data_IF_721298144552
#
_entry.id   IF_721298144552
#
_cell.length_a   1.000
_cell.length_b   1.000
_cell.length_c   1.000
_cell.angle_alpha   90.00
_cell.angle_beta   90.00
_cell.angle_gamma   90.00
#
_symmetry.space_group_name_H-M   'P 1'
#
loop_
_entity.id
_entity.type
_entity.pdbx_description
1 polymer ?
#
# COMPACT_ATOMS: atom_id res chain seq x y z
N UNK A 1 -18.58 15.28 7.01
CA UNK A 1 -17.14 15.35 5.89
C UNK A 1 -15.79 15.67 7.43
N UNK A 2 -14.84 14.22 7.21
CA UNK A 2 -14.14 14.21 8.33
C UNK A 2 -12.58 15.24 8.04
N UNK A 3 -12.92 15.62 6.66
CA UNK A 3 -11.50 16.37 5.85
C UNK A 3 -10.14 15.04 5.75
N UNK A 4 -10.60 14.54 5.13
CA UNK A 4 -10.34 12.35 5.62
C UNK A 4 -10.17 12.10 3.77
N UNK A 5 -9.01 11.48 3.64
CA UNK A 5 -9.05 10.35 2.08
C UNK A 5 -10.85 9.49 2.19
N UNK A 6 -10.71 9.05 3.64
CA UNK A 6 -11.80 7.90 4.09
C UNK A 6 -13.15 8.52 3.95
N UNK A 7 -13.35 10.32 3.42
CA UNK A 7 -14.50 10.98 2.96
C UNK A 7 -15.04 10.08 1.54
N UNK A 8 -13.69 9.73 1.20
CA UNK A 8 -14.65 9.03 -0.23
C UNK A 8 -14.83 7.87 -0.20
N UNK A 9 -16.28 7.19 -0.37
CA UNK A 9 -16.88 5.91 -0.41
C UNK A 9 -16.19 4.83 -0.44
N UNK A 10 -15.86 3.76 -0.25
CA UNK A 10 -14.97 2.61 -0.48
C UNK A 10 -13.71 3.04 -0.32
N UNK A 11 -12.80 4.04 0.56
CA UNK A 11 -11.87 3.85 1.18
C UNK A 11 -11.16 3.65 2.24
N UNK A 12 -10.68 3.03 2.31
CA UNK A 12 -10.09 2.49 3.89
C UNK A 12 -8.75 3.05 3.94
N UNK A 13 -7.98 2.93 5.23
CA UNK A 13 -6.77 3.44 5.49
C UNK A 13 -6.40 2.46 6.49
N UNK A 14 -5.09 2.30 6.47
CA UNK A 14 -4.42 1.48 7.66
C UNK A 14 -3.12 1.55 7.52
N UNK A 15 -2.67 1.36 8.82
CA UNK A 15 -1.22 2.22 8.95
C UNK A 15 -0.12 1.13 9.88
N UNK A 16 0.71 0.62 9.92
CA UNK A 16 2.05 -0.30 10.65
C UNK A 16 3.46 0.69 10.51
N UNK A 17 3.65 0.45 11.87
CA UNK A 17 5.10 1.21 12.12
C UNK A 17 5.87 0.18 13.08
N UNK A 18 7.35 0.69 13.34
CA UNK A 18 7.92 0.64 13.78
C UNK A 18 8.41 1.81 14.61
N UNK A 19 8.13 1.91 15.61
CA UNK A 19 8.20 3.33 16.12
C UNK A 19 9.97 3.54 17.02
N UNK A 20 10.98 2.49 17.04
CA UNK A 20 11.81 2.27 17.64
C UNK A 20 13.23 2.34 16.36
N UNK A 21 12.61 2.15 14.81
CA UNK A 21 13.25 2.05 13.63
C UNK A 21 13.18 3.23 12.91
N UNK A 22 12.10 3.84 13.32
CA UNK A 22 11.28 5.07 12.37
C UNK A 22 10.84 4.62 11.22
N UNK A 23 10.25 3.36 10.54
CA UNK A 23 9.48 3.40 9.48
C UNK A 23 8.62 2.72 9.76
N UNK A 24 7.60 2.41 8.46
CA UNK A 24 6.22 2.04 8.43
C UNK A 24 5.47 1.84 7.34
N UNK A 25 4.57 1.87 6.80
CA UNK A 25 3.88 1.57 5.58
C UNK A 25 2.55 1.99 6.01
N UNK A 26 1.66 2.05 4.92
CA UNK A 26 0.40 3.12 4.87
C UNK A 26 -0.13 2.42 3.90
N UNK A 27 -0.84 1.67 3.99
CA UNK A 27 -2.38 0.91 3.00
C UNK A 27 -3.43 1.56 2.39
N UNK A 28 -3.41 2.11 1.65
CA UNK A 28 -4.80 2.13 1.38
C UNK A 28 -5.82 1.32 0.27
N UNK A 29 -6.97 0.30 0.84
CA UNK A 29 -7.92 -0.15 0.12
C UNK A 29 -8.81 0.70 -0.68
N UNK A 30 -9.11 -0.33 -1.33
CA UNK A 30 -10.39 0.08 -2.83
C UNK A 30 -11.09 -1.70 -2.78
N UNK A 31 -11.16 -2.09 -1.40
CA UNK A 31 -12.20 -3.88 -2.14
C UNK A 31 -13.12 -3.92 -3.13
N UNK A 32 -13.77 -3.10 -3.68
CA UNK A 32 -14.42 -2.80 -4.89
C UNK A 32 -13.60 -2.98 -6.21
N UNK A 33 -12.14 -2.32 -6.19
CA UNK A 33 -12.10 -1.78 -7.46
C UNK A 33 -11.68 -0.54 -7.50
N UNK A 34 -10.95 0.18 -7.97
CA UNK A 34 -10.64 1.72 -8.25
C UNK A 34 -9.96 1.75 -9.24
N UNK A 35 -10.44 2.73 -10.34
CA UNK A 35 -9.01 2.95 -11.28
C UNK A 35 -7.97 3.49 -10.79
N UNK A 36 -6.91 3.08 -11.02
CA UNK A 36 -5.34 3.90 -10.50
C UNK A 36 -4.52 4.65 -11.77
N UNK A 37 -3.72 5.04 -11.21
CA UNK A 37 -3.14 6.54 -12.47
C UNK A 37 -2.02 6.53 -11.29
N UNK A 38 -0.98 7.05 -12.18
CA UNK A 38 0.55 7.20 -11.72
C UNK A 38 1.14 8.27 -12.43
N UNK A 39 1.78 8.94 -11.86
CA UNK A 39 2.82 10.17 -12.14
C UNK A 39 4.05 9.86 -11.33
N UNK A 40 4.99 9.51 -12.22
CA UNK A 40 6.23 8.71 -11.37
C UNK A 40 7.77 9.61 -11.98
N UNK A 41 7.97 10.18 -10.99
CA UNK A 41 9.22 11.48 -11.38
C UNK A 41 10.18 11.18 -10.40
N UNK A 42 11.14 12.14 -10.92
CA UNK A 42 12.83 11.77 -10.12
C UNK A 42 13.77 10.72 -10.85
N UNK A 43 14.65 10.65 -9.89
CA UNK A 43 16.01 10.09 -10.79
C UNK A 43 16.09 8.51 -10.41
N UNK A 44 15.29 8.08 -9.41
CA UNK A 44 15.30 6.46 -8.58
C UNK A 44 14.18 6.26 -8.37
N UNK A 45 13.11 6.03 -8.64
CA UNK A 45 11.86 5.49 -8.46
C UNK A 45 11.69 4.09 -7.92
N UNK A 46 11.13 3.93 -6.75
CA UNK A 46 10.84 2.65 -6.40
C UNK A 46 9.73 2.71 -6.02
N UNK A 47 9.40 1.70 -6.96
CA UNK A 47 7.65 1.24 -7.63
C UNK A 47 7.38 0.15 -7.75
N UNK A 48 6.11 -0.76 -7.55
CA UNK A 48 5.89 -1.67 -8.08
C UNK A 48 4.51 -1.82 -8.59
N UNK A 49 4.07 -2.57 -9.77
CA UNK A 49 3.01 -2.60 -10.60
C UNK A 49 2.21 -1.44 -10.99
N UNK A 50 3.07 -0.39 -11.39
CA UNK A 50 2.75 0.93 -11.87
C UNK A 50 2.67 1.04 -13.43
N UNK A 51 3.15 0.18 -14.01
CA UNK A 51 3.05 0.17 -15.63
C UNK A 51 1.81 -0.59 -15.99
N UNK A 52 1.20 -1.39 -15.12
CA UNK A 52 -0.39 -1.44 -14.99
C UNK A 52 -1.20 -0.46 -14.70
N UNK A 53 -0.83 0.07 -14.89
CA UNK A 53 -1.80 1.55 -14.49
C UNK A 53 -1.96 2.19 -15.93
N UNK A 54 -1.38 2.21 -17.04
CA UNK A 54 -1.32 2.24 -18.09
C UNK A 54 -3.03 2.07 -18.58
N UNK A 55 -3.46 2.77 -19.59
CA UNK A 55 -5.16 2.31 -19.71
C UNK A 55 -4.80 1.11 -20.89
N UNK A 56 -4.02 1.26 -21.30
CA UNK A 56 -4.21 0.51 -22.70
C UNK A 56 -3.40 -1.16 -21.92
N UNK A 57 -3.53 -1.25 -20.74
CA UNK A 57 -3.26 -2.91 -20.10
C UNK A 57 -4.60 -3.24 -20.09
N UNK A 58 -4.42 -4.71 -19.90
CA UNK A 58 -5.76 -5.58 -19.62
C UNK A 58 -6.34 -5.08 -18.63
N UNK A 59 -5.58 -4.81 -17.40
CA UNK A 59 -6.49 -4.90 -15.87
C UNK A 59 -6.93 -3.34 -15.68
N UNK A 60 -7.76 -2.82 -15.51
CA UNK A 60 -8.30 -1.28 -15.06
C UNK A 60 -8.61 -0.85 -13.91
N UNK A 61 -8.82 -1.85 -13.03
CA UNK A 61 -8.90 -1.75 -11.49
C UNK A 61 -7.10 -2.27 -10.62
N UNK A 62 -7.20 -1.53 -9.42
CA UNK A 62 -6.65 -2.06 -8.36
C UNK A 62 -7.29 -1.71 -7.05
N UNK A 63 -6.75 -2.69 -6.34
CA UNK A 63 -7.53 -2.68 -4.70
C UNK A 63 -6.74 -2.52 -3.40
N UNK A 64 -6.01 -2.57 -3.54
CA UNK A 64 -5.16 -1.45 -2.62
C UNK A 64 -3.85 -0.83 -3.18
N UNK A 65 -3.68 0.50 -2.46
CA UNK A 65 -2.29 1.36 -2.85
C UNK A 65 -1.41 1.02 -1.41
N UNK A 66 -0.09 0.90 -2.01
CA UNK A 66 1.28 0.51 -0.59
C UNK A 66 1.77 1.56 -0.63
N UNK A 67 2.63 2.41 0.35
CA UNK A 67 3.33 3.47 0.35
C UNK A 67 3.84 2.88 1.55
N UNK A 68 5.42 2.81 1.39
CA UNK A 68 6.32 1.79 2.50
C UNK A 68 7.14 2.65 2.37
N UNK A 69 7.93 2.64 3.76
CA UNK A 69 9.19 3.32 4.59
C UNK A 69 10.38 2.04 3.66
N UNK A 70 11.32 2.69 3.90
CA UNK A 70 12.54 0.68 3.85
C UNK A 70 13.16 1.11 2.58
N UNK A 71 12.62 1.94 1.84
CA UNK A 71 13.60 2.07 0.08
C UNK A 71 13.00 1.25 -0.39
N UNK A 72 13.75 0.57 -1.60
CA UNK A 72 13.61 -0.52 -2.43
C UNK A 72 13.18 -1.73 -1.23
N UNK A 73 13.74 -2.17 -0.23
CA UNK A 73 13.15 -3.23 0.41
C UNK A 73 12.08 -3.54 1.05
N UNK A 74 11.49 -2.29 0.87
CA UNK A 74 10.49 -1.77 1.61
C UNK A 74 8.70 -2.31 0.68
N UNK A 75 9.26 -2.39 -0.55
CA UNK A 75 7.96 -2.80 -1.65
C UNK A 75 7.67 -4.14 -1.53
N UNK A 76 8.77 -5.34 -0.51
CA UNK A 76 8.05 -6.33 0.10
C UNK A 76 6.86 -6.39 1.04
N UNK A 77 6.58 -5.07 1.44
CA UNK A 77 5.20 -5.05 2.32
C UNK A 77 3.98 -5.43 1.28
N UNK A 78 4.29 -5.24 -0.03
CA UNK A 78 2.90 -5.44 -1.10
C UNK A 78 2.48 -6.75 -0.82
N UNK A 79 3.36 -8.08 -1.01
CA UNK A 79 3.52 -9.38 -0.58
C UNK A 79 2.20 -9.58 0.48
N UNK A 80 2.21 -8.71 1.79
CA UNK A 80 1.28 -8.93 2.67
C UNK A 80 0.13 -8.36 2.38
N UNK A 81 0.18 -6.89 1.96
CA UNK A 81 -1.34 -6.98 1.30
C UNK A 81 -1.81 -7.81 0.54
N UNK A 82 -1.52 -8.52 -0.63
CA UNK A 82 -1.68 -9.24 -1.19
C UNK A 82 -2.01 -10.48 -0.93
N UNK A 83 -1.90 -10.63 0.58
CA UNK A 83 -1.87 -12.02 0.63
C UNK A 83 -3.33 -12.05 2.14
N UNK A 84 -3.46 -10.81 2.18
CA UNK A 84 -4.60 -10.23 3.07
C UNK A 84 -5.85 -10.11 1.91
N UNK A 85 -5.54 -9.62 0.67
CA UNK A 85 -7.00 -9.33 -0.09
C UNK A 85 -7.14 -10.76 -0.67
N UNK A 86 -6.53 -11.59 -1.22
CA UNK A 86 -6.63 -13.01 -1.59
C UNK A 86 -7.33 -13.84 -0.60
N UNK A 87 -7.11 -13.63 0.94
CA UNK A 87 -7.88 -14.31 1.91
C UNK A 87 -9.70 -13.67 1.67
N UNK A 88 -9.34 -12.34 1.55
CA UNK A 88 -10.46 -11.79 1.72
C UNK A 88 -11.78 -11.83 0.25
N UNK A 89 -10.90 -13.17 -0.82
CA UNK A 89 -11.30 -12.75 -1.87
C UNK A 89 -11.36 -12.23 -3.16
N UNK A 90 -10.84 -10.59 -2.66
CA UNK A 90 -10.61 -9.55 -3.52
C UNK A 90 -9.29 -9.79 -4.38
N UNK A 91 -9.31 -9.60 -5.43
CA UNK A 91 -8.57 -9.11 -6.90
C UNK A 91 -9.21 -9.57 -8.07
N UNK A 92 -8.17 -9.21 -9.19
CA UNK A 92 -9.09 -9.54 -10.60
C UNK A 92 -8.51 -11.18 -10.30
N UNK A 93 -9.79 -11.39 -11.31
CA UNK A 93 -10.52 -12.65 -11.59
C UNK A 93 -9.44 -13.96 -12.82
N UNK A 94 -8.78 -14.25 -12.39
CA UNK A 94 -8.35 -14.96 -13.86
C UNK A 94 -8.72 -16.53 -13.50
N UNK A 95 -9.71 -16.86 -13.40
CA UNK A 95 -10.70 -18.36 -13.53
C UNK A 95 -10.39 -19.03 -12.64
N UNK A 96 -9.13 -19.30 -12.35
CA UNK A 96 -8.12 -20.10 -10.92
C UNK A 96 -8.04 -19.39 -9.92
N UNK A 97 -7.62 -18.21 -10.08
CA UNK A 97 -7.05 -17.61 -8.76
C UNK A 97 -8.01 -16.12 -8.75
N UNK A 98 -8.05 -15.54 -7.72
CA UNK A 98 -8.30 -13.86 -7.59
C UNK A 98 -6.76 -13.32 -7.14
N UNK A 99 -6.22 -12.51 -8.11
CA UNK A 99 -4.73 -11.99 -8.09
C UNK A 99 -5.11 -10.19 -7.53
N UNK A 100 -4.89 -10.00 -6.22
CA UNK A 100 -4.77 -8.67 -6.08
C UNK A 100 -3.60 -7.62 -6.67
N UNK A 101 -4.04 -6.69 -7.30
CA UNK A 101 -3.55 -5.64 -7.63
C UNK A 101 -2.91 -4.70 -6.92
N UNK A 102 -1.83 -4.53 -6.52
CA UNK A 102 -1.52 -3.32 -5.22
C UNK A 102 -0.38 -2.68 -6.11
N UNK A 103 -0.56 -1.66 -6.60
CA UNK A 103 0.62 -0.50 -7.37
C UNK A 103 1.07 -0.06 -5.57
N UNK A 104 2.88 0.16 -5.53
CA UNK A 104 3.26 0.48 -4.67
C UNK A 104 4.16 1.44 -4.69
N UNK A 105 4.82 2.32 -4.03
CA UNK A 105 5.93 3.35 -4.07
C UNK A 105 6.41 3.48 -2.39
N UNK A 106 8.05 3.81 -2.67
CA UNK A 106 8.81 3.77 -1.62
C UNK A 106 8.91 5.06 -1.19
N UNK A 107 9.46 5.00 0.32
CA UNK A 107 10.23 6.56 0.68
C UNK A 107 11.96 6.08 1.04
N UNK A 108 12.32 6.31 0.93
CA UNK A 108 14.19 6.13 1.55
C UNK A 108 13.93 7.31 2.57
N UNK A 109 13.93 6.37 4.04
CA UNK A 109 13.98 6.59 4.83
C UNK A 109 14.87 6.03 5.79
N UNK A 110 15.84 4.73 4.99
CA UNK A 110 17.28 4.53 5.72
C UNK A 110 18.23 4.70 6.83
N UNK A 111 18.94 6.15 6.23
CA UNK A 111 19.44 6.98 6.85
C UNK A 111 18.48 7.86 8.49
N UNK A 112 17.28 7.39 8.60
CA UNK A 112 16.76 7.92 9.69
C UNK A 112 16.38 6.25 10.65
N UNK A 113 16.62 6.31 12.13
CA UNK A 113 16.01 5.08 13.08
C UNK A 113 17.14 4.00 13.00
N UNK A 114 16.20 2.93 11.78
CA UNK A 114 17.06 2.14 11.73
C UNK A 114 17.37 1.47 10.63
N UNK A 115 18.30 0.99 9.75
CA UNK A 115 18.43 0.60 8.37
C UNK A 115 18.32 -0.66 8.34
N UNK A 116 18.50 -1.19 9.07
CA UNK A 116 18.11 -2.78 9.28
C UNK A 116 16.33 -3.70 9.91
N UNK A 117 15.73 -2.45 10.17
CA UNK A 117 14.49 -3.03 10.30
C UNK A 117 13.49 -2.11 9.16
N UNK A 118 12.92 -2.86 8.54
CA UNK A 118 11.86 -2.30 7.37
C UNK A 118 11.02 -3.20 7.31
N UNK A 119 9.96 -2.05 6.50
CA UNK A 119 8.59 -3.00 6.30
C UNK A 119 8.70 -4.05 5.62
N UNK A 120 8.40 -5.27 5.77
CA UNK A 120 7.94 -6.64 5.34
C UNK A 120 6.68 -6.79 4.64
N UNK A 121 6.49 -8.46 4.80
CA UNK A 121 4.84 -8.68 4.44
C UNK A 121 4.33 -8.65 5.73
N UNK A 122 4.80 -9.52 6.57
CA UNK A 122 3.78 -9.03 8.18
C UNK A 122 3.64 -7.79 8.17
N UNK A 123 4.15 -6.33 8.20
CA UNK A 123 4.10 -5.30 8.57
C UNK A 123 3.20 -4.96 7.33
N UNK A 124 2.88 -4.97 6.33
CA UNK A 124 1.97 -4.62 4.87
C UNK A 124 0.73 -5.28 5.27
N UNK A 125 0.26 -6.76 6.08
CA UNK A 125 -0.55 -8.06 6.18
C UNK A 125 -1.59 -6.80 7.14
N UNK A 126 -0.33 -6.73 8.67
CA UNK A 126 -0.80 -6.15 9.85
C UNK A 126 -1.33 -4.91 9.32
N UNK A 127 -0.83 -3.50 8.41
CA UNK A 127 -1.75 -2.00 8.25
C UNK A 127 -2.96 -2.51 7.05
N UNK A 128 -2.86 -3.49 6.45
CA UNK A 128 -4.07 -3.64 5.27
C UNK A 128 -4.69 -4.26 6.34
N UNK A 129 -4.74 -4.80 7.21
CA UNK A 129 -6.10 -5.77 8.67
C UNK A 129 -6.40 -4.58 8.93
N UNK A 130 -5.77 -3.82 9.80
CA UNK A 130 -6.14 -2.64 10.13
C UNK A 130 -6.47 -1.39 10.02
N UNK A 131 -7.12 -1.93 8.16
CA UNK A 131 -7.48 -0.73 7.40
C UNK A 131 -9.20 -0.25 7.50
N UNK A 132 -9.22 1.15 7.84
CA UNK A 132 -10.53 1.25 8.28
C UNK A 132 -11.29 2.86 7.17
N UNK A 133 -12.17 2.66 7.53
CA UNK A 133 -13.02 3.88 6.91
C UNK A 133 -13.13 5.01 7.55
N UNK A 134 -13.59 4.31 9.46
CA UNK A 134 -14.11 5.37 9.81
C UNK A 134 -12.44 5.89 11.30
N UNK A 135 -11.51 5.62 10.89
CA UNK A 135 -10.22 5.66 11.86
C UNK A 135 -8.73 6.10 10.81
N UNK A 136 -9.37 7.06 10.09
CA UNK A 136 -8.20 7.81 9.20
C UNK A 136 -7.09 8.50 10.44
N UNK A 137 -6.42 8.47 11.04
CA UNK A 137 -5.72 9.28 11.85
C UNK A 137 -4.54 9.49 10.74
N UNK A 138 -3.84 10.86 11.21
CA UNK A 138 -2.67 11.54 10.49
C UNK A 138 -1.79 11.99 11.54
N UNK A 139 -0.81 12.17 11.02
CA UNK A 139 0.55 12.40 11.74
C UNK A 139 1.15 11.56 11.69
N UNK A 140 2.62 11.52 13.15
CA UNK A 140 3.64 10.75 12.25
C UNK A 140 3.49 9.35 12.39
N UNK A 141 2.91 8.59 11.11
CA UNK A 141 2.36 7.57 11.43
C UNK A 141 2.30 6.50 9.89
N UNK A 142 2.82 5.06 10.39
CA UNK A 142 2.86 4.51 8.70
C UNK A 142 4.19 4.81 8.01
N UNK A 143 3.96 4.86 6.61
CA UNK A 143 4.86 5.38 5.50
C UNK A 143 5.36 6.88 5.82
N UNK A 144 4.74 7.80 7.02
CA UNK A 144 5.27 8.99 7.39
C UNK A 144 5.71 8.90 8.42
N UNK A 145 6.42 7.95 9.14
CA UNK A 145 6.78 7.83 10.65
C UNK A 145 8.07 8.57 10.88
#
# INVERSE_FOLDING_TARGET
MKNSITDVPGIEIGHAQDEDALTGCTVILCRKGAVGGVDQRGGAPGTRETDLLNPVNLVGEVHAILLSGGSAFGLDAATGVMRYLEEQKIGFNVGVARVPIVPAAVLFDLAVGSADIRPDAEMGYKAASLASAENAENGNLGAGM
#
